data_IF_949564864669
#
_entry.id   IF_949564864669
#
_cell.length_a   1.000
_cell.length_b   1.000
_cell.length_c   1.000
_cell.angle_alpha   90.00
_cell.angle_beta   90.00
_cell.angle_gamma   90.00
#
_symmetry.space_group_name_H-M   'P 1'
#
loop_
_entity.id
_entity.type
_entity.pdbx_description
1 polymer ?
#
# COMPACT_ATOMS: atom_id res chain seq x y z
N UNK A 1 -49.35 -10.51 21.85
CA UNK A 1 -48.01 -11.13 22.11
C UNK A 1 -47.64 -11.12 20.50
N UNK A 2 -47.24 -10.21 19.94
CA UNK A 2 -46.92 -10.13 18.13
C UNK A 2 -45.07 -10.97 18.30
N UNK A 3 -45.60 -11.82 17.68
CA UNK A 3 -44.04 -12.58 17.74
C UNK A 3 -43.31 -12.09 15.93
N UNK A 4 -42.18 -11.67 16.61
CA UNK A 4 -41.09 -11.04 15.53
C UNK A 4 -40.86 -12.12 14.95
N UNK A 5 -40.67 -13.02 14.01
CA UNK A 5 -40.04 -14.08 13.32
C UNK A 5 -38.94 -13.20 12.26
N UNK A 6 -38.25 -12.76 13.11
CA UNK A 6 -37.10 -12.05 12.26
C UNK A 6 -36.52 -13.22 11.41
N UNK A 7 -36.36 -13.10 10.31
CA UNK A 7 -35.79 -14.18 9.34
C UNK A 7 -34.20 -13.56 9.37
N UNK A 8 -33.16 -14.38 9.88
CA UNK A 8 -32.18 -14.26 9.86
C UNK A 8 -31.72 -14.67 8.57
N UNK A 9 -31.16 -13.20 7.53
CA UNK A 9 -30.67 -13.38 5.98
C UNK A 9 -29.34 -13.78 6.66
N UNK A 10 -29.08 -15.44 6.69
CA UNK A 10 -27.86 -16.17 6.08
C UNK A 10 -27.27 -15.32 5.27
N UNK A 11 -25.74 -14.68 5.47
CA UNK A 11 -25.23 -14.10 4.72
C UNK A 11 -24.21 -14.86 4.01
N UNK A 12 -24.61 -15.84 2.58
CA UNK A 12 -24.22 -16.59 1.89
C UNK A 12 -22.28 -15.91 1.66
N UNK A 13 -21.76 -15.48 2.59
CA UNK A 13 -19.76 -15.32 1.78
C UNK A 13 -19.96 -16.42 1.01
N UNK A 14 -19.92 -16.55 -0.11
CA UNK A 14 -19.05 -17.04 -0.90
C UNK A 14 -17.80 -16.94 -0.99
N UNK A 15 -17.02 -17.22 -0.40
CA UNK A 15 -15.62 -16.80 -0.28
C UNK A 15 -14.74 -17.86 -1.20
N UNK A 16 -14.42 -16.85 -2.05
CA UNK A 16 -13.63 -17.45 -3.10
C UNK A 16 -12.14 -18.10 -2.60
N UNK A 17 -11.89 -19.18 -2.84
CA UNK A 17 -10.58 -19.83 -2.07
C UNK A 17 -9.47 -19.70 -3.23
N UNK A 18 -9.10 -18.51 -3.42
CA UNK A 18 -8.49 -17.63 -4.32
C UNK A 18 -7.03 -17.64 -3.72
N UNK A 19 -7.12 -17.34 -2.61
CA UNK A 19 -6.21 -16.63 -1.71
C UNK A 19 -5.87 -15.33 -2.02
N UNK A 20 -7.01 -14.65 -2.51
CA UNK A 20 -7.50 -13.03 -2.95
C UNK A 20 -8.07 -12.86 -2.16
N UNK A 21 -8.57 -13.02 -1.56
CA UNK A 21 -8.76 -12.03 0.11
C UNK A 21 -8.40 -10.45 -0.49
N UNK A 22 -9.00 -9.46 -0.45
CA UNK A 22 -8.96 -8.00 -1.20
C UNK A 22 -7.43 -7.39 -0.63
N UNK A 23 -6.59 -8.05 -0.28
CA UNK A 23 -5.56 -7.75 0.38
C UNK A 23 -4.40 -7.81 -1.33
N UNK A 24 -4.54 -8.89 -2.18
CA UNK A 24 -3.68 -9.07 -3.04
C UNK A 24 -3.68 -7.64 -4.25
N UNK A 25 -4.72 -7.28 -4.65
CA UNK A 25 -5.02 -6.34 -5.60
C UNK A 25 -4.60 -4.75 -4.91
N UNK A 26 -5.44 -4.87 -3.58
CA UNK A 26 -5.00 -3.39 -3.20
C UNK A 26 -3.17 -3.65 -2.85
N UNK A 27 -2.70 -4.76 -2.61
CA UNK A 27 -1.09 -5.04 -2.58
C UNK A 27 -0.57 -4.34 -3.86
N UNK A 28 -0.93 -4.92 -5.25
CA UNK A 28 -0.52 -4.70 -6.60
C UNK A 28 -0.82 -3.01 -6.95
N UNK A 29 -1.83 -2.34 -5.84
CA UNK A 29 -2.00 -0.81 -6.43
C UNK A 29 -1.16 -0.08 -5.50
N UNK A 30 -0.68 -0.69 -4.63
CA UNK A 30 0.12 0.06 -3.73
C UNK A 30 1.85 -0.53 -3.93
N UNK A 31 2.18 -1.42 -4.28
CA UNK A 31 3.53 -1.21 -5.40
C UNK A 31 3.36 -0.87 -6.38
N UNK A 32 2.44 -0.61 -7.16
CA UNK A 32 2.41 0.43 -8.23
C UNK A 32 3.18 1.89 -7.71
N UNK A 33 2.31 1.91 -6.72
CA UNK A 33 2.73 3.38 -5.72
C UNK A 33 3.90 3.60 -5.50
N UNK A 34 4.59 2.74 -4.49
CA UNK A 34 5.77 2.80 -3.90
C UNK A 34 6.84 2.61 -5.19
N UNK A 35 6.56 1.61 -6.25
CA UNK A 35 7.10 1.39 -7.14
C UNK A 35 7.70 2.98 -8.11
N UNK A 36 6.66 3.41 -8.27
CA UNK A 36 6.42 5.29 -9.09
C UNK A 36 7.62 6.10 -8.43
N UNK A 37 7.57 5.71 -6.78
CA UNK A 37 8.11 6.87 -6.21
C UNK A 37 10.23 6.34 -5.92
N UNK A 38 10.22 4.68 -5.88
CA UNK A 38 11.50 4.49 -6.06
C UNK A 38 12.03 4.42 -7.59
N UNK A 39 11.61 4.80 -8.60
CA UNK A 39 11.64 4.84 -9.71
C UNK A 39 12.04 6.27 -9.75
N UNK A 40 11.32 7.55 -9.55
CA UNK A 40 11.89 8.50 -9.29
C UNK A 40 13.01 8.96 -8.54
N UNK A 41 13.32 8.37 -7.31
CA UNK A 41 14.85 8.29 -6.78
C UNK A 41 15.97 7.63 -7.58
N UNK A 42 15.76 6.26 -8.14
CA UNK A 42 16.23 6.03 -9.16
C UNK A 42 16.50 6.71 -10.29
N UNK A 43 15.38 8.00 -11.29
CA UNK A 43 15.82 7.67 -12.48
C UNK A 43 16.78 9.36 -12.14
N UNK A 44 16.35 10.10 -10.94
CA UNK A 44 17.47 10.93 -10.45
C UNK A 44 18.96 10.73 -9.81
N UNK A 45 19.21 9.73 -9.01
CA UNK A 45 20.71 9.18 -9.09
C UNK A 45 21.04 8.56 -9.81
N UNK A 46 20.56 7.92 -10.84
CA UNK A 46 21.25 7.40 -12.42
C UNK A 46 21.67 8.56 -12.92
N UNK A 47 20.88 9.71 -13.26
CA UNK A 47 21.01 11.08 -14.02
C UNK A 47 22.04 11.87 -13.17
N UNK A 48 22.39 11.95 -11.79
CA UNK A 48 23.42 12.60 -11.49
C UNK A 48 24.44 11.89 -10.83
N UNK A 49 24.44 10.71 -11.00
CA UNK A 49 25.56 9.83 -10.42
C UNK A 49 27.05 9.97 -11.57
N UNK A 50 27.61 9.40 -11.69
CA UNK A 50 28.92 9.30 -12.51
C UNK A 50 29.59 8.25 -11.38
N UNK A 51 30.78 7.80 -12.33
CA UNK A 51 31.95 7.05 -11.93
C UNK A 51 32.11 7.47 -10.32
N UNK A 52 32.34 8.78 -9.72
CA UNK A 52 32.99 9.33 -8.86
C UNK A 52 31.79 9.34 -7.93
N UNK A 53 30.45 9.02 -7.99
CA UNK A 53 29.65 9.39 -6.85
C UNK A 53 28.56 10.08 -7.17
N UNK A 54 27.81 11.07 -6.51
CA UNK A 54 26.90 11.94 -6.74
C UNK A 54 27.37 13.14 -6.20
N UNK A 55 27.39 14.09 -7.51
CA UNK A 55 28.29 15.25 -7.05
C UNK A 55 26.73 16.56 -7.54
N UNK A 56 25.92 16.68 -6.57
CA UNK A 56 24.75 17.64 -6.66
C UNK A 56 25.01 19.01 -6.09
N UNK A 57 24.28 20.17 -7.06
CA UNK A 57 24.47 21.39 -6.29
C UNK A 57 23.29 21.43 -5.15
N UNK A 58 23.26 22.68 -4.29
CA UNK A 58 21.93 22.66 -3.43
C UNK A 58 20.70 22.16 -3.30
N UNK A 59 20.29 22.72 -4.85
CA UNK A 59 18.94 22.61 -5.83
C UNK A 59 18.43 21.57 -5.61
N UNK A 60 19.69 20.42 -6.44
CA UNK A 60 19.55 19.03 -6.89
C UNK A 60 19.93 18.39 -5.47
N UNK A 61 20.18 18.59 -4.66
CA UNK A 61 20.32 17.71 -2.97
C UNK A 61 19.17 18.32 -2.45
N UNK A 62 18.46 19.49 -2.54
CA UNK A 62 16.91 19.32 -1.79
C UNK A 62 16.11 18.33 -3.12
N UNK A 63 16.24 18.61 -4.07
CA UNK A 63 15.51 17.82 -4.69
C UNK A 63 15.60 16.16 -4.44
N UNK A 64 16.64 15.80 -4.32
CA UNK A 64 16.94 14.33 -3.98
C UNK A 64 16.30 14.11 -2.47
N UNK A 65 16.25 15.11 -1.78
CA UNK A 65 15.92 15.12 -0.54
C UNK A 65 14.25 14.96 -0.45
N UNK A 66 13.60 15.29 -1.32
CA UNK A 66 12.01 15.40 -1.56
C UNK A 66 11.84 14.27 -2.11
N UNK A 67 12.59 14.13 -3.06
CA UNK A 67 12.42 12.53 -3.26
C UNK A 67 12.32 11.59 -2.67
N UNK A 68 13.15 11.27 -1.68
CA UNK A 68 13.58 10.08 -0.90
C UNK A 68 12.40 10.10 0.51
N UNK A 69 12.16 11.87 0.46
CA UNK A 69 10.67 12.00 1.54
C UNK A 69 9.41 10.92 1.08
N UNK A 70 8.91 11.57 -0.41
CA UNK A 70 8.23 11.19 -0.46
C UNK A 70 8.53 9.96 -0.97
N UNK A 71 9.10 9.06 -1.29
CA UNK A 71 9.26 7.63 -1.31
C UNK A 71 8.74 6.88 0.23
N UNK A 72 9.70 7.51 0.77
CA UNK A 72 9.12 7.25 2.42
C UNK A 72 7.74 7.48 3.18
N UNK A 73 7.28 8.18 2.50
CA UNK A 73 5.36 8.49 2.45
C UNK A 73 5.46 7.45 2.06
N UNK A 74 4.98 7.45 0.62
CA UNK A 74 4.55 6.10 0.05
C UNK A 74 4.98 4.52 0.45
N UNK A 75 6.12 4.31 0.75
CA UNK A 75 5.93 3.30 1.42
C UNK A 75 5.12 3.14 3.22
N UNK A 76 5.46 4.23 3.78
CA UNK A 76 4.60 3.86 5.19
C UNK A 76 3.11 4.03 4.56
N UNK A 77 2.83 4.87 4.02
CA UNK A 77 1.04 4.78 3.56
C UNK A 77 0.77 3.25 3.13
N UNK A 78 1.60 3.03 2.00
CA UNK A 78 0.92 1.42 1.57
C UNK A 78 1.10 0.60 2.37
N UNK A 79 2.24 0.69 3.74
CA UNK A 79 2.36 -0.07 5.20
C UNK A 79 1.31 -0.39 5.71
N UNK A 80 0.98 0.90 6.38
CA UNK A 80 -0.34 0.97 7.30
C UNK A 80 -1.39 0.64 6.68
N UNK A 81 -1.59 1.15 5.23
CA UNK A 81 -3.21 0.78 4.58
C UNK A 81 -3.66 -0.97 4.44
N UNK A 82 -2.41 -1.85 3.78
CA UNK A 82 -2.27 -3.19 3.52
C UNK A 82 -2.43 -3.78 5.61
N UNK A 83 -1.53 -3.66 6.15
CA UNK A 83 -1.80 -3.36 7.53
C UNK A 83 -3.72 -3.46 8.24
N UNK A 84 -3.51 -2.56 8.10
CA UNK A 84 -5.33 -2.08 8.61
C UNK A 84 -6.56 -2.61 7.62
N UNK A 85 -5.80 -3.02 6.50
CA UNK A 85 -6.93 -4.20 5.62
C UNK A 85 -6.94 -5.45 6.49
N UNK A 86 -5.44 -5.74 6.41
CA UNK A 86 -5.37 -7.13 7.14
C UNK A 86 -6.46 -7.40 8.51
N UNK A 87 -5.57 -6.05 9.13
CA UNK A 87 -6.36 -6.49 10.51
C UNK A 87 -7.74 -5.91 9.87
N UNK A 88 -8.76 -5.55 9.27
CA UNK A 88 -9.76 -5.47 9.48
C UNK A 88 -10.49 -7.00 8.95
N UNK A 89 -9.96 -7.59 7.97
CA UNK A 89 -10.57 -9.26 7.48
C UNK A 89 -10.24 -10.03 8.83
N UNK A 90 -8.80 -10.40 9.52
CA UNK A 90 -8.74 -11.04 10.57
C UNK A 90 -9.81 -10.60 11.38
N UNK A 91 -10.29 -9.09 11.64
CA UNK A 91 -11.42 -8.92 12.83
C UNK A 91 -12.92 -10.06 12.33
N UNK A 92 -13.23 -9.54 10.94
CA UNK A 92 -14.28 -9.79 10.30
C UNK A 92 -14.22 -11.44 10.03
N UNK A 93 -13.36 -12.09 10.17
CA UNK A 93 -13.49 -13.54 9.96
C UNK A 93 -13.64 -13.81 11.45
N UNK A 94 -13.29 -13.53 12.32
CA UNK A 94 -13.42 -13.85 13.72
C UNK A 94 -15.09 -13.74 14.47
N UNK A 95 -15.54 -12.85 13.75
CA UNK A 95 -17.13 -12.65 14.05
C UNK A 95 -17.78 -13.82 13.03
N UNK A 96 -17.62 -14.37 12.06
CA UNK A 96 -18.35 -15.28 11.55
C UNK A 96 -18.33 -16.50 11.99
#
# INVERSE_FOLDING_TARGET
MTDFTGTSRAFQSAVTADNALKTTEVGKEFEQFVSAADKAVEEFITAKGGEAGLSLSAGESLQLQRLMGDQSIAVQTGTSTLKSIKDSISSAARNI
#
